data_IF_555770653676
#
_entry.id   IF_555770653676
#
_cell.length_a   1.000
_cell.length_b   1.000
_cell.length_c   1.000
_cell.angle_alpha   90.00
_cell.angle_beta   90.00
_cell.angle_gamma   90.00
#
_symmetry.space_group_name_H-M   'P 1'
#
loop_
_entity.id
_entity.type
_entity.pdbx_description
1 polymer ?
#
# COMPACT_ATOMS: atom_id res chain seq x y z
N UNK A 1 8.17 -1.08 -13.99
CA UNK A 1 7.72 -2.51 -14.09
C UNK A 1 7.16 -2.82 -13.10
N UNK A 2 8.47 -3.15 -11.89
CA UNK A 2 8.52 -3.80 -11.10
C UNK A 2 7.35 -2.85 -9.74
N UNK A 3 7.40 -1.65 -9.65
CA UNK A 3 6.61 -1.07 -9.14
C UNK A 3 4.84 -0.87 -9.24
N UNK A 4 4.49 -1.10 -10.58
CA UNK A 4 3.20 -0.97 -10.85
C UNK A 4 2.64 -2.48 -10.58
N UNK A 5 3.35 -3.56 -10.94
CA UNK A 5 2.96 -4.75 -10.33
C UNK A 5 3.26 -4.65 -9.27
N UNK A 6 4.02 -4.37 -8.08
CA UNK A 6 3.86 -3.99 -6.66
C UNK A 6 2.17 -3.56 -6.30
N UNK A 7 2.03 -2.47 -7.02
CA UNK A 7 0.92 -1.85 -6.74
C UNK A 7 -0.36 -2.81 -7.19
N UNK A 8 -0.08 -3.06 -8.36
CA UNK A 8 -1.67 -3.80 -8.32
C UNK A 8 -2.04 -5.32 -7.88
N UNK A 9 -0.47 -6.21 -7.33
CA UNK A 9 -0.42 -6.97 -6.56
C UNK A 9 -0.75 -6.53 -4.99
N UNK A 10 -0.80 -5.38 -4.68
CA UNK A 10 -1.37 -5.25 -3.23
C UNK A 10 -2.83 -4.44 -3.16
N UNK A 11 -3.15 -4.19 -4.38
CA UNK A 11 -5.21 -3.43 -4.59
C UNK A 11 -5.36 -4.93 -4.62
N UNK A 12 -5.18 -6.30 -5.25
CA UNK A 12 -5.60 -7.50 -5.63
C UNK A 12 -5.56 -7.96 -4.27
N UNK A 13 -4.59 -8.22 -3.04
CA UNK A 13 -4.60 -8.48 -1.96
C UNK A 13 -5.39 -7.99 -1.20
N UNK A 14 -5.57 -6.56 -1.09
CA UNK A 14 -6.40 -5.49 -0.37
C UNK A 14 -8.01 -5.79 -0.75
N UNK A 15 -8.23 -5.99 -2.08
CA UNK A 15 -9.61 -6.62 -2.98
C UNK A 15 -10.23 -7.63 -2.34
N UNK A 16 -9.44 -8.53 -2.26
CA UNK A 16 -9.34 -9.75 -1.26
C UNK A 16 -10.50 -9.79 -0.30
N UNK A 17 -9.76 -9.18 0.55
CA UNK A 17 -10.47 -8.82 2.21
C UNK A 17 -11.66 -7.96 2.00
N UNK A 18 -11.54 -6.85 1.15
CA UNK A 18 -12.55 -6.51 1.02
C UNK A 18 -13.90 -7.26 0.85
N UNK A 19 -13.86 -7.75 -0.34
CA UNK A 19 -14.87 -8.75 -1.12
C UNK A 19 -15.68 -9.87 0.21
N UNK A 20 -14.21 -10.77 1.05
CA UNK A 20 -14.41 -11.57 1.95
C UNK A 20 -15.18 -10.68 3.24
N UNK A 21 -14.71 -9.62 3.73
CA UNK A 21 -15.41 -8.88 5.09
C UNK A 21 -16.95 -8.41 4.03
N UNK A 22 -17.39 -7.90 2.98
CA UNK A 22 -18.59 -7.74 2.51
C UNK A 22 -19.92 -8.64 2.34
N UNK A 23 -19.35 -9.95 2.58
CA UNK A 23 -19.66 -11.09 2.61
C UNK A 23 -19.62 -11.09 4.14
N UNK A 24 -19.12 -10.95 4.77
CA UNK A 24 -19.78 -11.10 6.61
C UNK A 24 -20.38 -10.55 7.32
N UNK A 25 -20.27 -9.02 6.36
CA UNK A 25 -21.65 -8.11 6.57
C UNK A 25 -23.13 -8.03 6.08
N UNK A 26 -22.89 -8.36 5.24
CA UNK A 26 -23.89 -8.88 4.52
C UNK A 26 -25.18 -9.65 4.84
N UNK A 27 -24.27 -10.82 5.42
CA UNK A 27 -25.03 -11.94 6.54
C UNK A 27 -23.99 -12.26 7.87
N UNK A 28 -24.42 -11.03 8.85
CA UNK A 28 -23.96 -11.15 9.81
C UNK A 28 -24.16 -12.82 10.89
N UNK A 29 -25.46 -13.12 10.89
CA UNK A 29 -26.30 -14.06 11.61
C UNK A 29 -25.43 -15.48 10.87
N UNK A 30 -25.29 -15.70 9.78
CA UNK A 30 -24.75 -16.88 8.89
C UNK A 30 -23.25 -16.95 9.53
N UNK A 31 -22.91 -15.94 9.52
CA UNK A 31 -21.03 -15.50 9.88
C UNK A 31 -20.96 -15.90 11.62
N UNK A 32 -21.94 -15.43 12.19
CA UNK A 32 -21.52 -15.84 13.89
C UNK A 32 -21.97 -17.38 13.90
N UNK A 33 -23.04 -17.90 13.45
CA UNK A 33 -23.71 -19.37 13.47
C UNK A 33 -22.40 -20.10 12.69
N UNK A 34 -21.51 -19.66 12.06
CA UNK A 34 -20.34 -20.62 11.42
C UNK A 34 -18.82 -20.25 12.39
N UNK A 35 -19.16 -18.67 13.15
CA UNK A 35 -17.56 -19.07 14.09
C UNK A 35 -18.00 -19.46 15.54
N UNK A 36 -19.52 -20.02 15.81
CA UNK A 36 -19.80 -20.42 16.82
C UNK A 36 -19.50 -21.69 16.92
N UNK A 37 -20.01 -22.29 15.58
CA UNK A 37 -19.52 -23.67 15.38
C UNK A 37 -18.53 -24.58 15.06
N UNK A 38 -17.53 -23.42 14.30
CA UNK A 38 -16.44 -23.77 14.06
C UNK A 38 -14.58 -23.47 14.86
N UNK A 39 -15.22 -22.44 15.58
CA UNK A 39 -14.44 -21.96 16.44
C UNK A 39 -14.74 -21.17 18.10
N UNK A 40 -13.65 -21.39 18.95
CA UNK A 40 -13.95 -20.69 20.12
C UNK A 40 -14.48 -19.77 20.55
N UNK A 41 -14.64 -18.37 19.20
CA UNK A 41 -14.85 -17.31 19.30
C UNK A 41 -16.45 -17.27 19.35
N UNK A 42 -17.06 -15.76 20.06
CA UNK A 42 -18.47 -15.24 20.43
C UNK A 42 -18.64 -14.96 18.92
N UNK A 43 -20.02 -15.28 18.55
CA UNK A 43 -20.63 -15.09 17.03
C UNK A 43 -20.63 -13.57 17.38
N UNK A 44 -21.17 -12.77 18.32
CA UNK A 44 -20.78 -11.40 18.52
C UNK A 44 -19.66 -10.63 17.87
N UNK A 45 -18.52 -11.33 17.79
CA UNK A 45 -17.80 -10.58 16.89
C UNK A 45 -17.41 -10.84 15.24
N UNK A 46 -18.60 -11.09 14.36
CA UNK A 46 -18.50 -11.75 13.00
C UNK A 46 -18.95 -10.58 12.54
N UNK A 47 -20.04 -9.27 13.19
CA UNK A 47 -19.69 -8.43 12.15
C UNK A 47 -18.48 -7.16 12.78
N UNK A 48 -18.04 -7.17 13.64
CA UNK A 48 -16.38 -6.53 14.26
C UNK A 48 -15.63 -7.17 12.66
N UNK A 49 -14.89 -8.38 12.87
CA UNK A 49 -14.42 -9.34 11.83
C UNK A 49 -14.80 -8.90 10.62
N UNK A 50 -16.35 -9.14 10.12
CA UNK A 50 -16.35 -8.27 9.08
C UNK A 50 -15.75 -7.29 8.19
N UNK A 51 -16.01 -5.98 9.75
CA UNK A 51 -15.85 -4.81 9.62
C UNK A 51 -13.83 -4.17 9.18
N UNK A 52 -13.89 -5.08 10.09
CA UNK A 52 -12.12 -4.83 10.38
C UNK A 52 -11.01 -5.71 8.89
N UNK A 53 -11.91 -6.62 7.89
CA UNK A 53 -11.37 -7.03 7.16
C UNK A 53 -11.43 -5.84 6.00
N UNK A 54 -12.57 -5.38 5.91
CA UNK A 54 -13.01 -4.14 5.08
C UNK A 54 -11.93 -3.13 5.25
N UNK A 55 -11.64 -2.72 6.16
CA UNK A 55 -11.17 -1.53 6.51
C UNK A 55 -9.38 -1.62 6.62
N UNK A 56 -8.98 -3.38 6.95
CA UNK A 56 -7.68 -3.46 6.72
C UNK A 56 -7.49 -3.69 5.39
N UNK A 57 -7.99 -3.86 4.87
CA UNK A 57 -8.18 -4.10 3.29
C UNK A 57 -8.14 -3.43 2.35
N UNK A 58 -8.85 -2.17 2.95
CA UNK A 58 -8.67 -0.86 1.95
C UNK A 58 -7.30 0.08 2.66
N UNK A 59 -7.53 0.21 3.57
CA UNK A 59 -6.06 0.52 4.30
C UNK A 59 -4.85 -0.14 3.70
N UNK A 60 -4.66 -1.67 3.46
CA UNK A 60 -3.51 -2.03 2.28
C UNK A 60 -3.72 -1.83 1.02
N UNK A 61 -4.73 -1.38 0.47
CA UNK A 61 -5.00 -1.10 -0.95
C UNK A 61 -4.41 0.47 -1.13
N UNK A 62 -4.97 1.31 -0.29
CA UNK A 62 -4.90 2.63 -0.22
C UNK A 62 -3.40 2.98 -0.03
N UNK A 63 -2.96 1.76 0.39
CA UNK A 63 -0.85 2.07 0.18
C UNK A 63 -0.72 3.00 1.91
N UNK A 64 -1.54 3.50 2.63
CA UNK A 64 -1.87 3.81 3.71
C UNK A 64 -1.14 2.87 5.13
N UNK A 65 0.11 2.77 5.75
CA UNK A 65 0.78 2.05 7.03
C UNK A 65 0.66 0.69 6.35
N UNK A 66 0.95 0.71 5.51
CA UNK A 66 1.04 -0.79 4.64
C UNK A 66 1.65 -2.25 5.38
N UNK A 67 2.40 -1.90 6.58
CA UNK A 67 3.88 -2.73 6.94
C UNK A 67 2.34 -2.99 8.09
N UNK A 68 1.84 -2.25 8.97
CA UNK A 68 0.87 -2.52 9.77
C UNK A 68 -0.29 -3.69 9.17
N UNK A 69 -0.81 -2.81 8.23
CA UNK A 69 -2.32 -3.29 7.56
C UNK A 69 -1.64 -4.96 7.49
N UNK A 70 -0.88 -5.23 6.48
CA UNK A 70 -0.26 -6.59 6.42
C UNK A 70 0.31 -7.04 7.42
N UNK A 71 0.63 -7.05 8.37
CA UNK A 71 1.44 -7.85 9.78
C UNK A 71 -0.38 -8.39 10.28
N UNK A 72 -1.10 -7.45 10.76
CA UNK A 72 -2.61 -7.03 10.88
C UNK A 72 -3.39 -8.42 9.86
N UNK A 73 -3.05 -8.12 9.28
CA UNK A 73 -3.77 -9.44 8.05
C UNK A 73 -3.15 -10.41 7.68
N UNK A 74 -2.04 -10.67 8.15
CA UNK A 74 -1.31 -12.16 8.05
C UNK A 74 -1.84 -12.76 9.66
N UNK A 75 -1.96 -11.84 10.26
CA UNK A 75 -2.36 -12.61 12.45
C UNK A 75 -3.04 -13.22 11.85
N UNK A 76 -4.43 -12.36 11.19
CA UNK A 76 -5.56 -12.85 11.03
C UNK A 76 -6.39 -13.93 9.99
N UNK A 77 -5.58 -13.80 8.81
CA UNK A 77 -5.08 -14.87 7.96
C UNK A 77 -4.70 -16.33 8.61
N UNK A 78 -3.78 -16.44 9.47
CA UNK A 78 -2.99 -17.21 10.02
C UNK A 78 -3.96 -18.44 11.13
N UNK A 79 -4.91 -16.71 12.18
CA UNK A 79 -5.88 -17.15 12.66
C UNK A 79 -7.25 -18.21 11.82
N UNK A 80 -7.46 -17.13 10.67
CA UNK A 80 -8.45 -17.88 10.01
C UNK A 80 -8.59 -19.20 9.55
N UNK A 81 -7.10 -19.38 9.27
CA UNK A 81 -7.28 -20.87 8.55
C UNK A 81 -6.69 -21.80 9.82
N UNK A 82 -6.27 -21.41 10.86
CA UNK A 82 -5.70 -22.56 11.83
C UNK A 82 -7.37 -22.25 12.68
N UNK A 83 -8.46 -22.07 12.92
CA UNK A 83 -9.90 -22.14 13.33
C UNK A 83 -10.74 -22.97 12.58
N UNK A 84 -10.62 -22.36 11.25
CA UNK A 84 -11.95 -22.87 10.36
C UNK A 84 -11.16 -23.60 9.32
N UNK A 85 -10.12 -24.07 8.66
CA UNK A 85 -9.54 -25.04 7.69
C UNK A 85 -9.10 -26.14 8.25
N UNK A 86 -9.17 -26.67 9.40
CA UNK A 86 -7.98 -27.56 10.07
C UNK A 86 -8.47 -28.78 9.67
N UNK A 87 -9.32 -29.40 8.97
CA UNK A 87 -9.94 -30.74 8.02
C UNK A 87 -9.12 -31.16 6.58
N UNK A 88 -8.16 -30.56 6.48
CA UNK A 88 -7.15 -30.72 5.65
C UNK A 88 -7.90 -32.30 4.39
N UNK A 89 -8.48 -33.09 5.40
CA UNK A 89 -8.74 -34.38 4.48
C UNK A 89 -10.13 -34.04 3.38
N UNK A 90 -10.41 -32.98 3.84
CA UNK A 90 -11.23 -32.45 3.04
C UNK A 90 -10.45 -31.57 1.71
N UNK A 91 -11.03 -31.60 0.18
CA UNK A 91 -10.33 -30.82 -0.30
C UNK A 91 -10.89 -29.54 -0.67
N UNK A 92 -12.19 -29.47 -0.58
CA UNK A 92 -12.76 -27.67 -0.04
C UNK A 92 -11.65 -26.88 0.63
N UNK A 93 -11.69 -27.73 2.25
CA UNK A 93 -10.75 -27.40 2.89
C UNK A 93 -9.57 -26.83 2.11
N UNK A 94 -8.52 -27.99 2.39
CA UNK A 94 -7.23 -27.93 2.20
C UNK A 94 -7.09 -26.90 0.81
N UNK A 95 -7.85 -26.81 -0.04
CA UNK A 95 -8.29 -25.67 -1.19
C UNK A 95 -8.15 -24.26 -0.73
N UNK A 96 -9.03 -24.18 0.25
CA UNK A 96 -8.73 -22.88 1.17
C UNK A 96 -8.05 -22.63 2.36
N UNK A 97 -7.58 -23.35 2.85
CA UNK A 97 -6.16 -23.28 3.47
C UNK A 97 -5.01 -22.29 2.88
N UNK A 98 -4.89 -23.44 1.71
CA UNK A 98 -3.63 -22.99 0.49
C UNK A 98 -3.85 -21.86 -0.63
N UNK A 99 -5.51 -21.56 -0.43
CA UNK A 99 -5.50 -20.06 -0.95
C UNK A 99 -5.21 -19.52 0.18
N UNK A 100 -5.40 -19.24 1.43
CA UNK A 100 -4.81 -18.25 3.01
C UNK A 100 -3.41 -18.72 2.96
N UNK A 101 -2.47 -19.34 2.71
CA UNK A 101 -1.18 -19.71 2.88
C UNK A 101 -0.47 -18.61 1.76
N UNK A 102 -0.96 -18.51 0.15
CA UNK A 102 -0.84 -17.93 -1.26
C UNK A 102 -0.96 -16.42 -0.49
N UNK A 103 -2.03 -16.21 -0.10
CA UNK A 103 -2.57 -14.48 0.13
C UNK A 103 -1.24 -14.18 1.52
N UNK A 104 -0.98 -15.08 2.34
CA UNK A 104 -0.03 -14.79 3.60
C UNK A 104 1.35 -14.48 3.18
N UNK A 105 1.78 -15.41 2.15
CA UNK A 105 2.53 -15.32 1.24
C UNK A 105 2.93 -13.96 0.79
N UNK A 106 1.95 -13.63 -0.21
CA UNK A 106 1.68 -12.38 -0.94
C UNK A 106 1.41 -11.20 0.47
N UNK A 107 1.25 -11.07 1.23
CA UNK A 107 1.18 -10.32 2.22
C UNK A 107 2.62 -9.77 3.15
N UNK A 108 3.31 -11.02 3.25
CA UNK A 108 5.00 -10.90 3.55
C UNK A 108 5.64 -10.19 2.42
N UNK A 109 5.19 -10.91 1.31
CA UNK A 109 5.99 -9.85 0.09
C UNK A 109 5.97 -8.06 0.51
N UNK A 110 4.24 -8.23 0.38
CA UNK A 110 3.93 -6.44 0.58
C UNK A 110 4.33 -5.68 2.23
N UNK A 111 4.83 -6.67 3.20
CA UNK A 111 5.50 -6.06 4.24
C UNK A 111 6.91 -5.88 4.30
N UNK A 112 7.54 -6.83 3.58
CA UNK A 112 9.30 -6.70 3.02
C UNK A 112 9.23 -5.31 2.12
N UNK A 113 8.43 -5.45 1.24
CA UNK A 113 8.81 -3.79 0.10
C UNK A 113 8.34 -3.26 0.12
N UNK A 114 7.19 -2.99 1.14
CA UNK A 114 5.66 -2.06 1.59
C UNK A 114 6.72 -0.21 2.10
N UNK A 115 7.50 -0.47 1.66
CA UNK A 115 8.37 0.92 1.76
C UNK A 115 9.33 1.38 0.92
N UNK A 116 8.96 0.57 -0.88
CA UNK A 116 9.78 1.20 -1.62
C UNK A 116 8.87 2.02 -1.92
N UNK A 117 9.89 3.68 -1.73
CA UNK A 117 8.88 4.83 -1.99
C UNK A 117 7.97 4.87 -1.66
N UNK A 118 7.78 5.68 -0.62
CA UNK A 118 6.89 6.77 -0.45
C UNK A 118 6.94 7.38 -1.75
N UNK A 119 5.70 7.77 -2.37
CA UNK A 119 5.64 8.29 -3.53
C UNK A 119 5.48 9.94 -3.19
N UNK A 120 5.92 10.14 -2.00
CA UNK A 120 6.00 11.68 -1.33
C UNK A 120 7.43 11.85 -1.32
N UNK A 121 8.53 10.71 -1.73
CA UNK A 121 9.92 11.12 -1.94
C UNK A 121 10.50 11.60 -3.13
N UNK A 122 9.71 11.32 -4.60
CA UNK A 122 10.23 11.07 -5.87
C UNK A 122 9.81 12.54 -6.58
N UNK A 123 8.11 12.77 -5.73
CA UNK A 123 7.81 14.66 -6.07
C UNK A 123 8.78 15.26 -5.32
N UNK A 124 8.92 15.31 -4.09
CA UNK A 124 9.70 16.13 -3.47
C UNK A 124 11.48 16.28 -4.33
N UNK A 125 11.88 15.36 -4.81
CA UNK A 125 13.45 15.29 -5.06
C UNK A 125 13.59 15.94 -6.57
N UNK A 126 11.95 15.44 -7.52
CA UNK A 126 12.18 16.34 -9.04
C UNK A 126 11.73 17.61 -8.75
N UNK A 127 10.90 18.34 -7.63
CA UNK A 127 10.31 19.51 -7.63
C UNK A 127 11.35 19.95 -7.01
N UNK A 128 12.72 20.15 -6.12
CA UNK A 128 13.70 20.48 -5.65
C UNK A 128 14.70 20.25 -6.44
N UNK A 129 14.90 19.62 -7.25
CA UNK A 129 16.03 19.68 -8.60
C UNK A 129 15.30 20.75 -9.24
N UNK A 130 14.13 20.49 -9.75
CA UNK A 130 13.31 21.76 -10.86
C UNK A 130 13.61 23.13 -10.23
N UNK A 131 13.10 23.55 -8.73
CA UNK A 131 13.76 24.31 -8.30
C UNK A 131 15.04 25.65 -7.98
N UNK A 132 15.81 23.86 -7.89
CA UNK A 132 17.27 24.26 -8.07
C UNK A 132 17.87 24.85 -9.31
N UNK A 133 17.71 24.20 -10.99
CA UNK A 133 17.38 24.31 -12.09
C UNK A 133 16.87 25.95 -12.39
N UNK A 134 15.50 26.38 -11.71
CA UNK A 134 15.29 27.35 -12.14
C UNK A 134 15.77 28.31 -11.34
N UNK A 135 16.35 28.47 -9.93
CA UNK A 135 17.25 28.86 -9.59
C UNK A 135 18.47 29.24 -10.10
N UNK A 136 19.25 28.35 -10.67
CA UNK A 136 20.57 28.33 -11.70
C UNK A 136 20.29 29.15 -12.50
N UNK A 137 19.29 28.74 -13.62
CA UNK A 137 19.02 29.76 -14.53
C UNK A 137 19.12 31.41 -14.65
N UNK A 138 18.41 31.39 -13.21
CA UNK A 138 18.32 33.05 -13.13
C UNK A 138 19.30 33.73 -12.13
N UNK A 139 20.16 33.03 -11.36
CA UNK A 139 21.95 33.59 -11.28
C UNK A 139 22.64 33.55 -12.64
N UNK A 140 22.69 32.39 -13.24
CA UNK A 140 23.48 32.91 -14.92
C UNK A 140 22.83 34.21 -15.41
N UNK A 141 21.73 34.00 -16.16
CA UNK A 141 20.58 35.20 -16.44
C UNK A 141 21.34 36.77 -15.51
N UNK A 142 21.63 36.84 -14.52
CA UNK A 142 21.68 37.87 -13.77
C UNK A 142 23.29 38.27 -13.68
N UNK A 143 24.38 37.31 -13.64
CA UNK A 143 25.31 37.12 -13.84
C UNK A 143 26.07 37.73 -15.52
N UNK A 144 25.29 37.05 -16.41
CA UNK A 144 25.19 37.10 -17.78
C UNK A 144 24.96 39.39 -18.00
N UNK A 145 23.77 39.18 -17.42
CA UNK A 145 23.40 40.54 -17.76
C UNK A 145 24.22 41.97 -16.83
N UNK A 146 24.89 41.32 -15.74
CA UNK A 146 25.67 42.34 -15.04
C UNK A 146 27.24 42.09 -15.98
N UNK A 147 27.56 41.12 -16.14
CA UNK A 147 28.89 40.84 -17.19
C UNK A 147 28.86 42.08 -18.53
N UNK A 148 27.53 42.25 -19.48
CA UNK A 148 27.31 42.55 -20.24
C UNK A 148 26.90 44.25 -20.30
N UNK A 149 26.79 44.56 -18.87
CA UNK A 149 26.66 45.92 -18.70
C UNK A 149 27.91 46.60 -18.17
N UNK A 150 28.81 46.07 -17.49
CA UNK A 150 30.27 46.27 -17.64
C UNK A 150 31.60 46.11 -18.78
N UNK A 151 30.55 45.21 -19.85
CA UNK A 151 31.33 45.26 -21.01
C UNK A 151 31.04 46.11 -21.84
N UNK A 152 29.63 47.23 -21.87
CA UNK A 152 29.63 48.17 -22.08
C UNK A 152 30.15 49.68 -22.06
N UNK A 153 30.72 49.61 -20.67
CA UNK A 153 31.27 50.84 -19.91
C UNK A 153 32.94 51.04 -20.61
N UNK A 154 33.15 50.12 -21.74
CA UNK A 154 34.40 50.87 -22.14
C UNK A 154 34.39 52.25 -22.86
N UNK A 155 34.69 52.79 -22.85
CA UNK A 155 34.59 54.70 -23.77
C UNK A 155 35.65 54.17 -24.96
N UNK A 156 34.73 54.06 -26.36
CA UNK A 156 35.35 54.31 -26.91
C UNK A 156 36.00 55.69 -27.12
N UNK A 157 37.55 55.96 -27.03
CA UNK A 157 38.29 56.92 -27.13
C UNK A 157 38.57 57.13 -28.76
N UNK A 158 38.06 58.51 -29.19
CA UNK A 158 38.49 59.11 -30.93
C UNK A 158 39.97 59.27 -30.62
N UNK A 159 40.32 58.97 -31.75
CA UNK A 159 41.93 59.25 -32.50
C UNK A 159 42.14 60.44 -31.90
#
# INVERSE_FOLDING_TARGET
>A
MATIAALIGRILLGALFVFAGLGKVMDPAGTAAYMEAESPFPGSLALAVGVFEIVAGLVLASGFMTRIASVALIVFTALATLFFHERVTDQAQAAMALKNLAVIGGLLMVFAYGQVRGQVGVWRERDRAHDAEIKAARAEGKAEATTTVVHDDRPTRPA
#
